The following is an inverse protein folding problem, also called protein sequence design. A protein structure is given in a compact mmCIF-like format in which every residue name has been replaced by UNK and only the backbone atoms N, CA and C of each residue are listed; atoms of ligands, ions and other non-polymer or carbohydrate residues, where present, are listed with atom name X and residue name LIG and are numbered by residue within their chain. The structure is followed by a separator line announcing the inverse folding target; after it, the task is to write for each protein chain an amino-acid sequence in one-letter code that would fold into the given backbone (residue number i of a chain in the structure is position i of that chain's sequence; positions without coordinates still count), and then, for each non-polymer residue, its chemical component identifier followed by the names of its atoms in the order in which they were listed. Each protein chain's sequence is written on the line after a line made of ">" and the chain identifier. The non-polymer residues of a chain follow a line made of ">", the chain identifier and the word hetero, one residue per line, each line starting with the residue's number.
data_IF_957453040454
#
_entry.id   IF_957453040454
#
_cell.length_a   1.000
_cell.length_b   1.000
_cell.length_c   1.000
_cell.angle_alpha   90.00
_cell.angle_beta   90.00
_cell.angle_gamma   90.00
#
_symmetry.space_group_name_H-M   'P 1'
#
loop_
_entity.id
_entity.type
_entity.pdbx_description
1 polymer ?
#
# COMPACT_ATOMS: atom_id res chain seq x y z
N UNK A 1 1.21 17.24 -9.60
CA UNK A 1 -0.26 16.82 -9.49
C UNK A 1 -1.23 15.33 -9.58
N UNK A 2 -1.13 15.29 -10.87
CA UNK A 2 -1.48 13.51 -10.67
C UNK A 2 -0.69 12.79 -9.50
N UNK A 3 0.49 12.57 -9.79
CA UNK A 3 1.59 11.88 -8.59
C UNK A 3 1.45 11.98 -7.31
N UNK A 4 1.26 13.87 -6.67
CA UNK A 4 0.96 13.80 -5.45
C UNK A 4 -0.38 13.47 -5.34
N UNK A 5 -1.39 13.30 -6.20
CA UNK A 5 -2.73 12.73 -5.70
C UNK A 5 -2.63 11.50 -4.99
N UNK A 6 -2.21 10.50 -6.25
CA UNK A 6 -1.68 9.19 -5.97
C UNK A 6 -0.96 9.08 -4.73
N UNK A 7 0.25 9.93 -4.21
CA UNK A 7 0.28 9.77 -2.83
C UNK A 7 -0.37 10.05 -2.09
N UNK A 8 -1.48 11.26 -2.10
CA UNK A 8 -2.15 11.23 -0.96
C UNK A 8 -3.10 10.27 -0.66
N UNK A 9 -3.73 9.32 -1.70
CA UNK A 9 -4.25 8.37 -1.79
C UNK A 9 -3.92 7.16 -0.40
N UNK A 10 -2.85 7.11 -1.61
CA UNK A 10 -2.31 5.71 -0.74
C UNK A 10 -1.43 6.21 0.27
N UNK A 11 -0.95 7.43 0.54
CA UNK A 11 -0.59 7.33 1.92
C UNK A 11 -1.18 6.72 3.41
N UNK A 12 -2.47 7.37 3.83
CA UNK A 12 -3.28 6.77 4.46
C UNK A 12 -3.06 5.29 4.75
N UNK A 13 -3.84 5.02 3.42
CA UNK A 13 -3.68 2.80 3.59
C UNK A 13 -2.61 2.31 3.99
N UNK A 14 -1.38 3.27 3.60
CA UNK A 14 -0.26 2.87 4.14
C UNK A 14 0.14 2.83 5.29
N UNK A 15 -0.22 3.77 5.85
CA UNK A 15 0.12 4.12 7.58
C UNK A 15 -1.01 3.16 8.04
N UNK A 16 -2.16 2.44 7.37
CA UNK A 16 -2.91 1.33 8.42
C UNK A 16 -1.94 0.51 8.02
N UNK A 17 -1.41 -0.15 6.87
CA UNK A 17 -0.61 -1.04 6.83
C UNK A 17 0.88 -0.99 7.76
N UNK A 18 1.23 -0.50 7.86
CA UNK A 18 2.51 -0.32 9.01
C UNK A 18 2.14 -0.44 9.91
N UNK A 19 1.02 0.39 10.83
CA UNK A 19 0.50 0.62 11.88
C UNK A 19 -0.39 -0.95 12.47
N UNK A 20 -0.46 -1.61 11.54
CA UNK A 20 -1.16 -3.04 12.09
C UNK A 20 -0.31 -3.97 12.89
N UNK A 21 -0.39 -4.88 13.27
CA UNK A 21 0.56 -5.39 14.09
C UNK A 21 1.21 -6.14 13.63
N UNK A 22 2.60 -5.75 13.59
CA UNK A 22 3.55 -6.21 13.09
C UNK A 22 4.10 -7.52 14.25
N UNK A 23 3.96 -9.16 13.82
CA UNK A 23 4.11 -10.42 14.63
C UNK A 23 4.89 -10.29 15.12
N UNK A 24 6.58 -9.48 14.77
CA UNK A 24 7.62 -10.01 14.64
C UNK A 24 8.48 -10.03 15.83
N UNK A 25 7.89 -8.85 17.06
CA UNK A 25 8.87 -9.19 18.56
C UNK A 25 8.28 -9.31 19.49
N UNK A 26 6.65 -9.36 19.69
CA UNK A 26 6.59 -9.73 21.39
C UNK A 26 5.71 -10.67 20.98
N UNK A 27 5.40 -11.81 21.99
CA UNK A 27 4.08 -12.63 22.74
C UNK A 27 4.49 -14.00 22.19
N UNK A 28 5.23 -14.59 22.62
CA UNK A 28 5.18 -16.23 22.34
C UNK A 28 4.42 -16.46 23.83
N UNK A 29 3.36 -15.90 24.13
CA UNK A 29 2.55 -16.43 25.44
C UNK A 29 0.82 -16.59 25.19
N UNK A 30 0.17 -17.95 25.25
CA UNK A 30 -0.92 -18.07 24.99
C UNK A 30 -2.18 -18.20 23.81
N UNK A 31 -1.60 -19.13 23.23
CA UNK A 31 -2.93 -19.92 23.11
C UNK A 31 -4.78 -19.57 22.61
N UNK A 32 -4.85 -18.23 22.96
CA UNK A 32 -6.22 -17.39 22.76
C UNK A 32 -6.23 -16.48 21.51
N UNK A 33 -5.39 -16.04 20.89
CA UNK A 33 -4.69 -14.93 20.43
C UNK A 33 -4.60 -15.32 18.51
N UNK A 34 -5.01 -16.67 17.91
CA UNK A 34 -5.05 -17.02 16.62
C UNK A 34 -5.79 -16.64 15.51
N UNK A 35 -7.21 -16.07 16.64
CA UNK A 35 -8.34 -15.88 15.41
C UNK A 35 -8.13 -14.43 15.55
N UNK A 36 -7.63 -13.20 16.39
CA UNK A 36 -7.39 -11.68 16.46
C UNK A 36 -6.48 -11.65 15.45
N UNK A 37 -5.27 -12.44 15.62
CA UNK A 37 -4.04 -12.73 14.58
C UNK A 37 -4.66 -12.76 12.85
N UNK A 38 -5.52 -13.72 12.96
CA UNK A 38 -5.92 -13.59 11.38
C UNK A 38 -7.15 -12.45 10.95
N UNK A 39 -7.58 -11.87 11.56
CA UNK A 39 -8.81 -10.72 11.47
C UNK A 39 -7.78 -9.61 11.14
N UNK A 40 -6.78 -9.31 12.02
CA UNK A 40 -5.71 -8.41 11.85
C UNK A 40 -5.02 -8.67 10.06
N UNK A 41 -4.51 -9.55 10.10
CA UNK A 41 -3.61 -9.93 8.80
C UNK A 41 -5.03 -10.33 7.50
N UNK A 42 -6.25 -10.51 7.87
CA UNK A 42 -7.27 -10.14 6.82
C UNK A 42 -7.14 -8.69 6.60
N UNK A 43 -6.94 -7.85 7.55
CA UNK A 43 -7.63 -6.49 7.63
C UNK A 43 -6.15 -6.07 6.70
N UNK A 44 -5.33 -6.18 7.18
CA UNK A 44 -4.08 -5.75 5.98
C UNK A 44 -3.87 -5.95 4.82
N UNK A 45 -4.41 -7.12 4.26
CA UNK A 45 -4.21 -7.94 2.83
C UNK A 45 -5.45 -7.14 2.02
N UNK A 46 -7.18 -6.73 3.07
CA UNK A 46 -7.39 -5.79 2.48
C UNK A 46 -7.40 -4.40 2.32
N UNK A 47 -6.03 -3.70 3.17
CA UNK A 47 -6.15 -2.51 2.48
C UNK A 47 -4.41 -2.47 1.81
N UNK A 48 -4.15 -3.60 1.45
CA UNK A 48 -2.78 -3.75 0.25
C UNK A 48 -3.49 -3.71 -0.74
N UNK A 49 -4.54 -4.45 -0.66
CA UNK A 49 -5.73 -4.86 -2.16
C UNK A 49 -5.86 -3.53 -2.49
N UNK A 50 -6.64 -2.44 -2.04
CA UNK A 50 -6.83 -1.10 -2.20
C UNK A 50 -5.84 -0.51 -2.37
N UNK A 51 -4.42 -0.56 -1.97
CA UNK A 51 -3.47 0.43 -2.70
C UNK A 51 -3.35 -0.53 -4.16
N UNK A 52 -3.28 -1.82 -4.71
CA UNK A 52 -3.14 -2.23 -5.50
C UNK A 52 -4.33 -1.73 -6.99
N UNK A 53 -5.58 -1.85 -6.35
CA UNK A 53 -6.85 -1.44 -6.81
C UNK A 53 -6.28 0.23 -7.59
N UNK A 54 -6.45 0.87 -6.58
CA UNK A 54 -6.06 2.41 -6.74
C UNK A 54 -5.28 2.22 -7.93
N UNK A 55 -3.62 1.93 -7.73
CA UNK A 55 -2.75 1.64 -8.88
C UNK A 55 -3.07 1.34 -10.36
N UNK A 56 -3.71 0.15 -10.07
CA UNK A 56 -4.34 -0.28 -11.37
C UNK A 56 -5.38 0.54 -12.06
N UNK A 57 -6.28 1.10 -11.25
CA UNK A 57 -7.04 2.53 -12.29
C UNK A 57 -6.42 3.22 -12.28
N UNK A 58 -5.62 3.80 -11.71
CA UNK A 58 -4.30 5.37 -12.29
C UNK A 58 -3.73 4.99 -13.59
N UNK A 59 -2.81 3.64 -13.76
CA UNK A 59 -2.42 3.37 -14.84
C UNK A 59 -3.86 2.74 -15.98
N UNK A 60 -4.78 2.36 -15.68
CA UNK A 60 -5.74 2.57 -17.02
C UNK A 60 -6.39 3.68 -17.19
N UNK A 61 -6.59 4.62 -16.04
CA UNK A 61 -6.59 6.28 -16.44
C UNK A 61 -5.29 6.59 -17.96
N UNK A 62 -4.31 6.45 -16.90
CA UNK A 62 -2.88 7.15 -17.91
C UNK A 62 -3.37 6.78 -19.21
N UNK A 63 -3.28 5.36 -19.45
CA UNK A 63 -3.78 4.22 -20.82
C UNK A 63 -4.60 5.03 -21.44
N UNK A 64 -5.46 5.08 -21.14
CA UNK A 64 -7.14 5.70 -21.50
C UNK A 64 -7.26 6.93 -22.32
N UNK A 65 -6.13 7.74 -21.40
CA UNK A 65 -5.72 9.20 -21.81
C UNK A 65 -4.50 9.57 -22.90
N UNK A 66 -4.39 7.52 -23.33
CA UNK A 66 -2.68 8.09 -24.12
C UNK A 66 -1.62 8.94 -23.71
N UNK A 67 -1.20 8.50 -22.70
CA UNK A 67 -0.08 9.11 -22.13
C UNK A 67 1.22 8.12 -22.47
N UNK A 68 2.15 8.38 -22.74
CA UNK A 68 3.23 8.39 -23.28
C UNK A 68 4.00 7.04 -22.23
N UNK A 69 4.12 5.80 -22.60
CA UNK A 69 4.35 5.18 -21.72
C UNK A 69 5.95 5.66 -20.83
N UNK A 70 6.79 5.96 -21.32
CA UNK A 70 8.01 6.78 -20.64
C UNK A 70 7.19 7.83 -19.66
N UNK A 71 6.27 8.03 -19.49
CA UNK A 71 5.41 9.47 -18.43
C UNK A 71 5.59 8.38 -17.23
N UNK A 72 4.41 7.71 -17.61
CA UNK A 72 3.43 6.40 -17.24
C UNK A 72 4.79 5.72 -16.21
N UNK A 73 5.74 5.22 -16.65
CA UNK A 73 6.61 4.11 -15.82
C UNK A 73 7.71 5.74 -14.82
N UNK A 74 8.06 6.66 -15.53
CA UNK A 74 8.84 7.64 -14.84
C UNK A 74 7.90 8.18 -13.16
N UNK A 75 6.26 8.58 -13.53
CA UNK A 75 5.72 8.27 -12.41
C UNK A 75 5.28 7.42 -11.48
N UNK A 76 5.23 5.72 -12.30
CA UNK A 76 5.41 4.72 -10.94
C UNK A 76 6.26 5.00 -10.56
N UNK A 77 7.63 4.63 -10.97
CA UNK A 77 8.79 4.37 -10.31
C UNK A 77 8.98 5.45 -9.26
N UNK A 78 8.58 6.53 -9.43
CA UNK A 78 8.46 7.47 -7.79
C UNK A 78 7.31 7.45 -6.89
N UNK A 79 6.24 6.69 -7.42
CA UNK A 79 5.44 5.92 -6.84
C UNK A 79 5.62 4.90 -5.85
N UNK A 80 6.40 3.98 -6.68
CA UNK A 80 6.69 2.98 -5.44
C UNK A 80 7.88 3.39 -5.06
N UNK A 81 9.04 4.21 -5.30
CA UNK A 81 9.83 4.85 -4.51
C UNK A 81 9.33 5.61 -2.89
N UNK A 82 8.01 5.93 -3.39
CA UNK A 82 7.69 6.49 -2.04
C UNK A 82 7.20 5.21 -1.23
N UNK A 83 6.22 4.23 -1.59
CA UNK A 83 5.80 3.34 -0.80
C UNK A 83 6.96 2.64 -0.38
N UNK A 84 7.50 2.70 -0.92
CA UNK A 84 9.66 1.51 -0.39
C UNK A 84 9.77 2.96 1.04
N UNK A 85 9.87 3.77 0.71
CA UNK A 85 10.46 5.04 1.52
C UNK A 85 9.56 4.80 2.69
N UNK A 86 7.97 4.83 2.54
CA UNK A 86 7.02 5.00 3.81
C UNK A 86 7.02 3.33 4.29
N UNK A 87 7.17 2.54 4.09
CA UNK A 87 7.99 1.21 4.54
C UNK A 87 8.63 0.29 5.24
N UNK A 88 9.94 1.01 4.93
CA UNK A 88 11.03 0.85 5.36
C UNK A 88 11.58 1.92 6.29
N UNK A 89 11.46 3.52 6.05
CA UNK A 89 11.94 4.31 7.20
C UNK A 89 10.36 4.98 7.97
N UNK A 90 9.84 4.04 8.65
CA UNK A 90 8.84 4.39 9.56
C UNK A 90 9.13 3.08 10.16
#
# INVERSE_FOLDING_TARGET
>A
MIRDNLKKEISPLLGLCIQAPRTSRASLIKGSRSQANALAQQTLIAHWQSIVKILTNDLNVLKANYVPSFLTSKVFTQIFSFINVQLFNR
#
